data_IF_290231632486
#
_entry.id   IF_290231632486
#
_cell.length_a   1.000
_cell.length_b   1.000
_cell.length_c   1.000
_cell.angle_alpha   90.00
_cell.angle_beta   90.00
_cell.angle_gamma   90.00
#
_symmetry.space_group_name_H-M   'P 1'
#
loop_
_entity.id
_entity.type
_entity.pdbx_description
1 polymer ?
#
# COMPACT_ATOMS: atom_id res chain seq x y z
N UNK A 1 -16.66 8.09 -4.59
CA UNK A 1 -15.66 7.82 -5.29
C UNK A 1 -14.74 6.93 -4.52
N UNK A 2 -14.21 5.36 -5.06
CA UNK A 2 -13.17 4.90 -4.46
C UNK A 2 -12.02 5.08 -4.73
N UNK A 3 -10.95 5.40 -3.38
CA UNK A 3 -9.58 5.55 -4.11
C UNK A 3 -9.12 4.58 -4.47
N UNK A 4 -9.19 3.29 -3.95
CA UNK A 4 -8.67 1.84 -5.14
C UNK A 4 -8.63 1.60 -5.65
N UNK A 5 -10.15 1.93 -6.37
CA UNK A 5 -10.97 1.73 -7.83
C UNK A 5 -9.64 2.96 -8.65
N UNK A 6 -9.58 4.11 -8.20
CA UNK A 6 -8.25 5.17 -9.14
C UNK A 6 -7.38 4.72 -9.40
N UNK A 7 -6.98 4.32 -8.61
CA UNK A 7 -5.43 3.58 -8.43
C UNK A 7 -5.57 2.57 -9.49
N UNK A 8 -6.11 1.89 -9.43
CA UNK A 8 -6.24 0.15 -10.08
C UNK A 8 -6.73 1.13 -11.88
N UNK A 9 -7.18 2.54 -11.78
CA UNK A 9 -7.25 2.63 -13.02
C UNK A 9 -6.13 3.35 -13.74
N UNK A 10 -5.44 3.98 -13.04
CA UNK A 10 -3.89 4.82 -13.51
C UNK A 10 -2.95 4.01 -13.25
N UNK A 11 -2.82 2.63 -12.63
CA UNK A 11 -1.92 1.93 -12.44
C UNK A 11 -0.36 2.52 -12.30
N UNK A 12 0.04 3.56 -11.39
CA UNK A 12 0.80 3.73 -11.22
C UNK A 12 2.01 2.74 -10.77
N UNK A 13 3.69 2.60 -11.16
CA UNK A 13 4.78 1.84 -11.37
C UNK A 13 4.53 1.24 -9.45
N UNK A 14 4.64 2.41 -9.00
CA UNK A 14 4.65 2.64 -7.51
C UNK A 14 3.39 3.14 -6.42
N UNK A 15 3.29 3.04 -4.70
CA UNK A 15 2.27 3.99 -4.41
C UNK A 15 2.84 3.52 -3.12
N UNK A 16 2.95 4.49 -2.46
CA UNK A 16 3.75 4.19 -1.16
C UNK A 16 2.12 5.44 -0.10
N UNK A 17 1.72 3.99 0.20
CA UNK A 17 0.45 4.41 1.41
C UNK A 17 0.81 4.38 2.89
N UNK A 18 0.67 5.48 3.53
CA UNK A 18 0.89 5.91 4.77
C UNK A 18 -0.55 5.61 4.97
N UNK A 19 -0.51 4.95 6.95
CA UNK A 19 -1.60 4.76 7.42
C UNK A 19 -1.74 4.60 9.03
N UNK A 20 -2.81 5.15 9.73
CA UNK A 20 -2.42 4.82 11.10
C UNK A 20 -3.51 3.65 11.68
N UNK A 21 -4.09 3.15 10.63
CA UNK A 21 -5.62 1.75 10.52
C UNK A 21 -4.55 0.78 9.86
N UNK A 22 -3.83 0.14 10.65
CA UNK A 22 -3.61 -1.08 9.55
C UNK A 22 -4.66 -2.28 9.38
N UNK A 23 -5.89 -2.17 9.98
CA UNK A 23 -7.00 -3.22 9.65
C UNK A 23 -7.33 -2.87 8.20
N UNK A 24 -7.40 -1.24 8.50
CA UNK A 24 -8.65 -0.61 6.47
C UNK A 24 -7.04 -0.33 5.73
N UNK A 25 -5.79 -0.49 6.15
CA UNK A 25 -5.07 -0.70 5.21
C UNK A 25 -4.73 -2.08 4.10
N UNK A 26 -4.70 -3.01 5.37
CA UNK A 26 -4.65 -4.48 5.36
C UNK A 26 -5.53 -5.07 4.39
N UNK A 27 -7.00 -4.49 4.83
CA UNK A 27 -8.30 -4.52 3.49
C UNK A 27 -7.93 -3.77 2.23
N UNK A 28 -7.13 -2.84 2.06
CA UNK A 28 -7.35 -2.30 1.16
C UNK A 28 -5.88 -3.02 -0.13
N UNK A 29 -4.90 -2.99 0.60
CA UNK A 29 -4.14 -3.94 -0.23
C UNK A 29 -4.41 -5.35 -0.65
N UNK A 30 -5.78 -6.13 0.12
CA UNK A 30 -5.93 -7.36 -0.53
C UNK A 30 -7.00 -6.98 -1.42
N UNK A 31 -7.34 -5.75 -1.56
CA UNK A 31 -8.23 -5.50 -3.23
C UNK A 31 -6.69 -5.27 -4.22
N UNK A 32 -5.99 -4.38 -4.25
CA UNK A 32 -4.76 -4.37 -5.18
C UNK A 32 -3.84 -5.86 -4.91
N UNK A 33 -3.73 -6.31 -4.50
CA UNK A 33 -2.58 -7.82 -4.73
C UNK A 33 -2.85 -8.32 -5.74
N UNK A 34 -3.19 -8.10 -6.35
CA UNK A 34 -3.43 -9.03 -8.14
C UNK A 34 -2.49 -7.91 -8.97
N UNK A 35 -2.40 -7.45 -8.90
CA UNK A 35 -1.52 -6.16 -9.40
C UNK A 35 -0.59 -5.18 -8.98
N UNK A 36 -0.46 -5.20 -7.61
CA UNK A 36 0.41 -5.11 -6.61
C UNK A 36 1.14 -5.52 -6.10
N UNK A 37 2.54 -5.66 -5.70
CA UNK A 37 2.93 -6.73 -4.43
C UNK A 37 3.38 -5.37 -3.44
N UNK A 38 3.59 -5.99 -2.30
CA UNK A 38 3.95 -4.62 -0.52
C UNK A 38 5.61 -5.22 -1.33
N UNK A 39 6.40 -4.21 -1.23
CA UNK A 39 8.38 -4.37 -1.39
C UNK A 39 8.62 -4.15 0.31
N UNK A 40 8.21 -3.02 0.79
CA UNK A 40 8.59 -2.53 2.07
C UNK A 40 7.09 -1.87 3.17
N UNK A 41 7.06 -2.57 4.13
CA UNK A 41 6.73 -2.31 5.51
C UNK A 41 7.23 -1.07 6.54
N UNK A 42 7.29 -0.30 7.10
CA UNK A 42 7.92 0.37 8.02
C UNK A 42 6.67 0.94 9.04
N UNK A 43 6.70 0.38 10.51
CA UNK A 43 5.74 1.59 11.17
C UNK A 43 6.65 2.59 12.33
N UNK A 44 5.76 3.62 11.70
CA UNK A 44 6.85 4.95 12.30
C UNK A 44 6.41 5.45 13.06
N UNK A 45 7.14 5.82 14.73
CA UNK A 45 6.57 6.24 15.74
C UNK A 45 6.69 7.88 15.80
N UNK A 46 5.65 8.44 14.76
CA UNK A 46 5.61 10.07 14.60
C UNK A 46 5.08 11.24 15.86
N UNK A 47 4.66 10.30 16.89
CA UNK A 47 4.06 10.44 18.07
C UNK A 47 4.67 10.22 19.73
N UNK A 48 5.48 10.34 19.72
CA UNK A 48 6.66 9.38 21.30
C UNK A 48 5.15 9.81 22.40
N UNK A 49 5.20 8.66 22.92
CA UNK A 49 4.42 8.74 24.32
C UNK A 49 2.62 8.72 24.21
N UNK A 50 2.61 8.33 23.05
CA UNK A 50 1.32 8.01 22.40
C UNK A 50 0.92 6.68 21.79
N UNK A 51 -0.40 5.94 21.67
CA UNK A 51 -0.66 4.91 21.21
C UNK A 51 -0.69 4.77 19.75
N UNK A 52 -0.27 6.28 19.07
CA UNK A 52 -0.32 6.46 17.61
C UNK A 52 0.74 5.71 16.69
N UNK A 53 0.63 5.31 16.07
CA UNK A 53 1.62 4.16 15.29
C UNK A 53 1.22 4.62 13.53
N UNK A 54 2.17 5.01 12.58
CA UNK A 54 1.76 5.16 11.29
C UNK A 54 2.56 4.40 10.61
N UNK A 55 1.78 3.11 10.26
CA UNK A 55 2.08 2.20 9.45
C UNK A 55 2.58 3.24 7.86
N UNK A 56 4.08 2.89 7.28
CA UNK A 56 4.07 3.31 5.60
C UNK A 56 4.33 1.72 5.10
N UNK A 57 3.22 1.52 3.83
CA UNK A 57 3.79 0.16 2.84
C UNK A 57 4.08 0.71 1.46
N UNK A 58 4.98 0.22 0.79
CA UNK A 58 5.50 0.26 -0.35
C UNK A 58 5.20 -0.51 -0.93
N UNK A 59 4.20 -0.16 -1.83
CA UNK A 59 3.60 -1.73 -3.11
C UNK A 59 4.29 -1.03 -4.40
N UNK A 60 4.93 -1.92 -5.43
CA UNK A 60 5.08 -1.82 -6.85
C UNK A 60 4.20 -3.12 -7.61
N UNK A 61 4.15 -2.30 -8.53
CA UNK A 61 3.48 -2.83 -9.76
C UNK A 61 3.99 -3.91 -9.90
N UNK A 62 3.23 -5.04 -9.82
CA UNK A 62 4.04 -6.53 -10.93
C UNK A 62 4.51 -5.94 -12.01
N UNK A 63 5.43 -6.29 -12.56
CA UNK A 63 5.82 -6.79 -14.00
C UNK A 63 5.60 -7.88 -14.44
N UNK A 64 4.84 -7.72 -15.47
CA UNK A 64 4.24 -9.28 -15.90
C UNK A 64 6.22 -9.43 -16.98
N UNK A 65 6.47 -10.38 -16.42
CA UNK A 65 7.75 -11.21 -16.89
C UNK A 65 6.78 -11.70 -18.49
N UNK A 66 7.17 -10.87 -19.20
CA UNK A 66 7.56 -11.69 -20.57
C UNK A 66 8.39 -12.44 -20.35
N UNK A 67 8.46 -13.74 -20.52
CA UNK A 67 9.15 -14.45 -20.51
C UNK A 67 8.86 -14.71 -21.80
N UNK A 68 11.13 -14.26 -22.64
CA UNK A 68 11.42 -14.68 -23.85
C UNK A 68 12.45 -15.19 -23.36
#
# INVERSE_FOLDING_TARGET
>A
KDVVQQILNILPNKIVYVSCNSATQARDLALMNDIYKVTKTQAVDMFPQTHHVENVVLLERRKNINLN
#
